data_IF_592788776185
#
_entry.id   IF_592788776185
#
_cell.length_a   1.000
_cell.length_b   1.000
_cell.length_c   1.000
_cell.angle_alpha   90.00
_cell.angle_beta   90.00
_cell.angle_gamma   90.00
#
_symmetry.space_group_name_H-M   'P 1'
#
loop_
_entity.id
_entity.type
_entity.pdbx_description
1 polymer ?
#
# COMPACT_ATOMS: atom_id res chain seq x y z
N UNK A 1 -14.84 -11.51 -8.29
CA UNK A 1 -13.60 -10.53 -8.58
C UNK A 1 -13.40 -12.06 -9.96
N UNK A 2 -13.37 -11.21 -11.09
CA UNK A 2 -12.85 -12.74 -12.30
C UNK A 2 -11.91 -12.06 -12.53
N UNK A 3 -10.82 -12.66 -12.77
CA UNK A 3 -9.26 -11.97 -13.27
C UNK A 3 -9.14 -13.13 -14.30
N UNK A 4 -8.94 -12.53 -15.46
CA UNK A 4 -8.09 -13.66 -16.50
C UNK A 4 -6.80 -13.91 -16.11
N UNK A 5 -6.21 -14.62 -17.07
CA UNK A 5 -4.85 -15.37 -17.17
C UNK A 5 -3.85 -13.97 -17.93
N UNK A 6 -4.28 -13.47 -18.56
CA UNK A 6 -3.72 -12.03 -19.59
C UNK A 6 -3.54 -10.86 -18.23
N UNK A 7 -4.52 -10.57 -17.57
CA UNK A 7 -4.69 -9.77 -16.38
C UNK A 7 -3.66 -10.18 -15.07
N UNK A 8 -3.73 -11.17 -15.12
CA UNK A 8 -2.95 -11.84 -13.91
C UNK A 8 -1.04 -11.53 -14.43
N UNK A 9 -0.79 -12.00 -15.46
CA UNK A 9 0.34 -11.87 -16.41
C UNK A 9 0.79 -10.26 -16.13
N UNK A 10 -0.08 -9.40 -17.05
CA UNK A 10 -0.10 -7.97 -16.57
C UNK A 10 0.09 -7.44 -15.17
N UNK A 11 -0.62 -7.17 -14.53
CA UNK A 11 -1.07 -6.91 -13.05
C UNK A 11 0.60 -7.53 -12.33
N UNK A 12 1.20 -8.91 -12.28
CA UNK A 12 2.43 -9.12 -12.22
C UNK A 12 3.55 -8.68 -12.70
N UNK A 13 3.25 -7.87 -14.57
CA UNK A 13 4.04 -7.17 -14.70
C UNK A 13 4.66 -6.09 -14.50
N UNK A 14 3.46 -5.11 -14.04
CA UNK A 14 3.13 -3.81 -13.60
C UNK A 14 3.75 -3.84 -12.17
N UNK A 15 3.87 -4.81 -11.27
CA UNK A 15 4.47 -4.73 -10.00
C UNK A 15 5.61 -5.24 -10.15
N UNK A 16 6.24 -5.51 -11.25
CA UNK A 16 7.70 -6.15 -11.00
C UNK A 16 7.74 -7.19 -10.48
N UNK A 17 6.75 -8.20 -10.24
CA UNK A 17 6.48 -9.01 -9.50
C UNK A 17 7.01 -10.53 -10.06
N UNK A 18 8.13 -11.67 -9.46
CA UNK A 18 8.11 -12.69 -9.96
C UNK A 18 7.01 -13.40 -9.87
N UNK A 19 6.67 -14.85 -10.45
CA UNK A 19 5.88 -15.88 -9.98
C UNK A 19 6.21 -16.28 -8.18
N UNK A 20 6.88 -16.44 -7.81
CA UNK A 20 7.29 -16.79 -6.60
C UNK A 20 6.96 -15.62 -5.68
N UNK A 21 7.25 -14.05 -5.97
CA UNK A 21 6.30 -13.42 -4.85
C UNK A 21 4.88 -13.40 -5.16
N UNK A 22 4.74 -13.55 -6.33
CA UNK A 22 2.85 -13.33 -6.48
C UNK A 22 2.34 -14.70 -5.76
N UNK A 23 3.40 -16.20 -5.51
CA UNK A 23 2.62 -17.14 -5.05
C UNK A 23 2.87 -16.95 -3.37
N UNK A 24 3.62 -16.25 -2.93
CA UNK A 24 3.88 -16.15 -1.84
C UNK A 24 3.00 -15.03 -1.01
N UNK A 25 2.48 -14.03 -1.68
CA UNK A 25 1.80 -12.89 -1.45
C UNK A 25 0.44 -13.28 -1.84
N UNK A 26 -0.13 -14.43 -2.28
CA UNK A 26 -1.19 -14.81 -2.77
C UNK A 26 -1.39 -15.87 -1.78
N UNK A 27 -0.51 -16.32 -1.23
CA UNK A 27 -0.57 -17.72 -0.18
C UNK A 27 -1.28 -19.06 -0.95
N UNK A 28 -0.82 -18.96 -2.45
CA UNK A 28 -0.79 -20.53 -2.83
C UNK A 28 0.65 -21.09 -3.45
N UNK A 29 0.63 -22.12 -4.10
CA UNK A 29 1.02 -22.84 -4.55
C UNK A 29 2.15 -21.67 -6.01
N UNK A 30 3.30 -21.81 -6.31
CA UNK A 30 3.94 -21.42 -7.41
C UNK A 30 3.64 -21.75 -8.71
N UNK A 31 3.14 -23.50 -8.60
CA UNK A 31 2.18 -23.95 -9.57
C UNK A 31 1.24 -23.83 -9.91
N UNK A 32 0.38 -23.03 -9.17
CA UNK A 32 -0.95 -22.98 -8.97
C UNK A 32 -0.94 -21.09 -10.02
N UNK A 33 -0.01 -20.64 -10.10
CA UNK A 33 0.35 -19.46 -9.86
C UNK A 33 0.46 -19.62 -12.05
N UNK A 34 1.84 -20.56 -12.25
CA UNK A 34 1.92 -21.08 -13.27
C UNK A 34 0.66 -21.62 -14.42
N UNK A 35 0.50 -22.54 -13.76
CA UNK A 35 -0.50 -22.88 -14.38
C UNK A 35 -1.90 -22.49 -14.72
N UNK A 36 -2.03 -20.98 -13.85
CA UNK A 36 -3.09 -19.86 -14.23
C UNK A 36 -2.75 -19.20 -15.30
N UNK A 37 -1.33 -18.36 -15.12
CA UNK A 37 -0.91 -17.78 -16.05
C UNK A 37 -0.50 -18.71 -17.52
N UNK A 38 -0.17 -19.46 -17.27
CA UNK A 38 -0.02 -20.71 -18.74
C UNK A 38 -1.91 -21.02 -19.37
N UNK A 39 -2.52 -20.16 -18.87
CA UNK A 39 -3.99 -20.66 -19.27
C UNK A 39 -4.35 -22.12 -19.16
N UNK A 40 -3.30 -22.96 -19.06
CA UNK A 40 -3.00 -24.43 -18.45
C UNK A 40 -4.51 -25.07 -17.90
N UNK A 41 -4.44 -24.02 -16.41
CA UNK A 41 -6.12 -25.00 -15.43
C UNK A 41 -6.53 -23.34 -14.55
N UNK A 42 -7.39 -23.20 -14.20
CA UNK A 42 -8.42 -22.22 -13.76
C UNK A 42 -8.08 -22.76 -12.56
N UNK A 43 -7.47 -21.46 -11.76
CA UNK A 43 -7.30 -21.99 -10.04
C UNK A 43 -8.77 -22.01 -9.78
N UNK A 44 -8.71 -22.57 -8.24
CA UNK A 44 -9.96 -23.13 -7.45
C UNK A 44 -10.30 -21.26 -6.99
N UNK A 45 -11.77 -21.42 -7.13
CA UNK A 45 -12.37 -19.54 -6.33
C UNK A 45 -11.58 -19.25 -5.70
N UNK A 46 -11.18 -19.91 -4.48
CA UNK A 46 -10.47 -19.03 -3.01
C UNK A 46 -9.27 -18.62 -3.65
N UNK A 47 -8.39 -19.88 -4.18
CA UNK A 47 -7.01 -19.39 -5.15
C UNK A 47 -7.24 -18.16 -6.25
N UNK A 48 -8.12 -18.22 -6.94
CA UNK A 48 -8.29 -16.89 -7.67
C UNK A 48 -8.40 -15.93 -7.04
N UNK A 49 -9.57 -15.56 -5.72
CA UNK A 49 -9.55 -14.90 -5.19
C UNK A 49 -8.53 -14.05 -4.59
N UNK A 50 -7.45 -14.89 -3.86
CA UNK A 50 -6.53 -14.74 -2.91
C UNK A 50 -5.30 -14.06 -4.23
N UNK A 51 -5.32 -14.61 -5.23
CA UNK A 51 -4.31 -13.56 -6.31
C UNK A 51 -4.82 -12.34 -6.38
N UNK A 52 -5.99 -12.19 -6.77
CA UNK A 52 -6.79 -10.76 -7.02
C UNK A 52 -6.23 -9.64 -5.77
N UNK A 53 -7.00 -10.18 -5.13
CA UNK A 53 -7.07 -9.58 -3.89
C UNK A 53 -5.49 -8.90 -3.17
N UNK A 54 -4.58 -10.06 -3.20
CA UNK A 54 -3.66 -9.38 -2.83
C UNK A 54 -2.39 -8.38 -3.97
N UNK A 55 -2.96 -8.56 -5.66
CA UNK A 55 -2.20 -7.57 -6.30
C UNK A 55 -3.24 -6.53 -6.36
N UNK A 56 -4.95 -6.20 -5.51
CA UNK A 56 -5.30 -4.98 -5.25
C UNK A 56 -5.04 -4.61 -4.40
N UNK A 57 -4.22 -5.07 -3.40
CA UNK A 57 -3.44 -4.88 -1.94
C UNK A 57 -2.27 -4.57 -2.68
N UNK A 58 -1.57 -4.87 -3.35
CA UNK A 58 -0.28 -3.60 -3.86
C UNK A 58 -0.49 -2.86 -4.64
N UNK A 59 -1.89 -2.71 -5.07
CA UNK A 59 -2.28 -1.02 -5.79
C UNK A 59 -2.51 -1.00 -7.14
N UNK A 60 -2.85 -2.42 -7.80
CA UNK A 60 -3.24 -3.04 -9.01
C UNK A 60 -5.00 -2.76 -9.18
N UNK A 61 -5.40 -2.34 -10.21
CA UNK A 61 -6.99 -2.40 -10.44
C UNK A 61 -7.20 -3.20 -11.69
N UNK A 62 -8.07 -4.16 -12.09
CA UNK A 62 -8.44 -4.99 -12.56
C UNK A 62 -10.18 -4.33 -13.62
N UNK A 63 -9.52 -3.92 -14.93
CA UNK A 63 -10.82 -3.19 -15.63
C UNK A 63 -11.16 -4.69 -16.34
N UNK A 64 -13.16 -4.93 -16.11
CA UNK A 64 -13.52 -5.63 -16.73
C UNK A 64 -13.79 -5.09 -18.38
N UNK A 65 -14.10 -6.02 -19.13
CA UNK A 65 -14.69 -5.29 -20.82
C UNK A 65 -16.46 -5.27 -20.33
N UNK A 66 -15.95 -3.98 -21.16
CA UNK A 66 -16.83 -2.37 -20.94
C UNK A 66 -16.96 -1.83 -22.42
N UNK A 67 -18.19 -1.66 -23.15
CA UNK A 67 -18.62 -0.36 -23.80
C UNK A 67 -17.27 -1.11 -25.19
N UNK A 68 -17.50 -2.41 -25.76
CA UNK A 68 -16.37 -2.99 -26.97
C UNK A 68 -15.08 -2.88 -26.36
N UNK A 69 -14.44 -2.28 -25.01
CA UNK A 69 -13.17 -2.84 -24.48
C UNK A 69 -12.71 -3.31 -23.94
N UNK A 70 -12.00 -4.24 -24.33
CA UNK A 70 -10.99 -5.35 -23.98
C UNK A 70 -10.72 -5.03 -22.52
N UNK A 71 -10.65 -6.34 -21.77
CA UNK A 71 -10.04 -6.36 -20.59
C UNK A 71 -8.75 -5.66 -20.22
N UNK A 72 -8.55 -4.88 -19.14
CA UNK A 72 -7.01 -4.21 -18.51
C UNK A 72 -6.28 -4.11 -17.59
N UNK A 73 -5.72 -3.84 -16.85
CA UNK A 73 -5.04 -3.81 -16.13
C UNK A 73 -4.59 -2.38 -15.72
N UNK A 74 -4.33 -1.47 -14.59
CA UNK A 74 -3.75 -0.65 -14.31
C UNK A 74 -3.25 -0.27 -12.66
N UNK A 75 -2.60 0.58 -12.19
CA UNK A 75 -2.24 0.70 -10.83
C UNK A 75 -3.48 1.53 -10.66
N UNK A 76 -4.03 1.34 -9.39
CA UNK A 76 -5.16 2.01 -8.81
C UNK A 76 -4.86 3.88 -8.59
N UNK A 77 -5.85 4.75 -8.86
CA UNK A 77 -5.56 6.07 -8.47
C UNK A 77 -5.01 6.00 -7.21
N UNK A 78 -3.74 6.93 -7.10
CA UNK A 78 -3.59 6.93 -5.86
C UNK A 78 -4.34 8.03 -5.15
N UNK A 79 -5.26 7.90 -4.48
CA UNK A 79 -6.50 8.86 -3.53
C UNK A 79 -5.24 9.88 -3.05
N UNK A 80 -4.27 9.71 -2.19
CA UNK A 80 -3.85 9.85 -1.87
C UNK A 80 -2.09 11.03 -1.86
N UNK A 81 -2.22 12.21 -2.05
CA UNK A 81 -1.31 13.50 -2.46
C UNK A 81 -0.41 13.76 -0.93
N UNK A 82 0.67 13.91 -1.07
CA UNK A 82 1.10 14.37 -0.20
C UNK A 82 2.62 15.45 -0.02
N UNK A 83 3.05 15.96 0.74
CA UNK A 83 4.03 16.99 0.73
C UNK A 83 5.24 15.70 1.47
N UNK A 84 6.06 16.05 1.27
CA UNK A 84 7.22 15.12 2.13
C UNK A 84 8.04 15.26 3.07
N UNK A 85 7.69 16.87 3.52
CA UNK A 85 8.14 17.89 4.69
C UNK A 85 7.68 17.65 5.79
N UNK A 86 7.93 16.48 6.47
CA UNK A 86 7.82 16.79 7.85
C UNK A 86 7.37 17.56 8.85
N UNK A 87 6.77 18.68 9.71
CA UNK A 87 7.38 19.24 10.36
C UNK A 87 7.01 18.07 11.87
N UNK A 88 8.40 18.59 12.61
CA UNK A 88 8.58 18.09 13.65
C UNK A 88 8.29 18.88 15.09
N UNK A 89 7.55 18.77 16.28
CA UNK A 89 7.13 18.70 17.51
C UNK A 89 7.65 18.56 18.20
N UNK A 90 8.63 18.55 19.04
CA UNK A 90 9.25 17.74 19.88
C UNK A 90 8.55 17.76 20.77
N UNK A 91 7.95 18.80 21.52
CA UNK A 91 7.48 19.46 23.05
C UNK A 91 5.96 18.17 22.54
N UNK A 92 5.22 18.05 21.75
CA UNK A 92 4.60 17.03 21.39
C UNK A 92 4.78 15.81 21.37
N UNK A 93 5.93 15.46 21.11
CA UNK A 93 6.41 14.31 20.79
C UNK A 93 5.60 13.67 19.24
N UNK A 94 5.37 14.36 18.34
CA UNK A 94 4.62 14.10 16.97
C UNK A 94 5.37 15.02 16.06
N UNK A 95 5.26 14.09 14.81
CA UNK A 95 5.89 14.74 13.28
C UNK A 95 4.25 14.91 12.59
N UNK A 96 4.02 16.18 12.10
CA UNK A 96 3.49 16.23 11.06
C UNK A 96 3.11 16.57 9.86
N UNK A 97 2.40 15.71 9.17
CA UNK A 97 2.85 16.03 7.68
C UNK A 97 1.11 16.72 6.35
N UNK A 98 1.06 17.36 5.52
CA UNK A 98 -0.36 17.85 5.18
C UNK A 98 -0.06 16.65 3.97
N UNK A 99 -1.19 15.86 4.14
CA UNK A 99 -2.05 15.02 2.81
C UNK A 99 -3.28 15.12 2.23
N UNK A 100 -3.71 15.07 1.06
CA UNK A 100 -4.72 15.23 0.67
C UNK A 100 -5.44 13.52 -0.01
N UNK A 101 -6.27 13.37 0.45
CA UNK A 101 -7.58 11.87 0.15
C UNK A 101 -8.97 11.97 -0.20
N UNK A 102 -8.57 11.60 -1.42
CA UNK A 102 -9.77 11.81 -2.19
C UNK A 102 -10.50 13.07 -2.05
N UNK A 103 -10.45 14.31 -2.25
CA UNK A 103 -10.69 15.44 -2.16
C UNK A 103 -10.50 15.91 -0.82
N UNK A 104 -10.37 15.62 -0.05
CA UNK A 104 -10.12 16.14 1.15
C UNK A 104 -8.80 16.23 2.11
N UNK A 105 -8.06 17.02 2.33
CA UNK A 105 -7.36 17.75 3.14
C UNK A 105 -7.05 17.35 4.65
N UNK A 106 -6.02 16.70 4.84
CA UNK A 106 -5.74 16.43 6.61
C UNK A 106 -4.08 16.13 7.09
N UNK A 107 -4.48 16.64 8.22
CA UNK A 107 -2.92 16.09 8.92
C UNK A 107 -2.59 14.71 9.18
N UNK A 108 -1.28 14.14 8.89
CA UNK A 108 -1.11 12.98 9.25
C UNK A 108 0.21 13.67 10.21
N UNK A 109 -0.58 12.44 11.49
CA UNK A 109 0.01 13.18 12.33
C UNK A 109 0.83 11.55 12.78
N UNK A 110 2.30 11.81 12.92
CA UNK A 110 3.24 10.36 13.49
C UNK A 110 3.83 10.57 14.76
N UNK A 111 3.51 9.59 15.70
CA UNK A 111 4.35 9.88 17.19
C UNK A 111 5.74 9.59 17.16
N UNK A 112 6.38 10.61 17.58
CA UNK A 112 7.97 10.19 17.44
C UNK A 112 8.53 9.05 17.56
N UNK A 113 8.09 8.68 19.13
CA UNK A 113 8.19 7.24 19.68
C UNK A 113 8.08 5.96 18.80
N UNK A 114 6.96 5.78 17.71
CA UNK A 114 6.29 5.36 16.78
C UNK A 114 7.87 5.11 16.25
N UNK A 115 8.41 6.72 15.74
CA UNK A 115 9.43 6.53 14.69
C UNK A 115 11.06 5.76 15.51
N UNK A 116 11.28 6.29 16.63
CA UNK A 116 12.40 4.89 17.54
C UNK A 116 12.24 4.08 17.36
N UNK A 117 11.06 3.77 17.94
CA UNK A 117 10.71 1.82 17.92
C UNK A 117 10.48 1.00 16.75
N UNK A 118 10.29 2.00 15.41
CA UNK A 118 10.39 1.15 14.19
C UNK A 118 11.88 1.00 14.31
N UNK A 119 12.50 2.02 14.32
CA UNK A 119 14.28 1.84 14.13
C UNK A 119 14.46 1.46 15.18
N UNK A 120 14.53 0.78 16.01
CA UNK A 120 15.11 0.60 17.19
C UNK A 120 16.21 1.45 17.73
N UNK A 121 15.75 2.54 17.89
CA UNK A 121 16.77 3.99 17.81
C UNK A 121 16.22 5.02 18.91
N UNK A 122 17.08 6.15 19.14
CA UNK A 122 16.57 6.99 20.02
C UNK A 122 17.36 8.51 19.05
N UNK A 123 16.33 9.05 18.32
CA UNK A 123 16.32 10.13 17.89
C UNK A 123 17.07 11.29 18.55
N UNK A 124 17.50 11.97 18.77
CA UNK A 124 17.89 13.65 19.53
C UNK A 124 17.93 14.52 19.14
N UNK A 125 17.98 14.83 17.75
CA UNK A 125 17.72 16.00 17.03
C UNK A 125 16.32 16.22 15.84
N UNK A 126 16.00 16.89 15.15
CA UNK A 126 15.16 17.12 14.27
C UNK A 126 15.44 16.57 12.82
N UNK A 127 16.96 17.12 13.01
CA UNK A 127 16.98 16.50 10.99
C UNK A 127 17.20 14.69 11.54
N UNK A 128 17.79 14.12 12.63
CA UNK A 128 17.59 12.67 13.14
C UNK A 128 16.21 12.54 12.56
N UNK A 129 15.15 12.55 12.74
CA UNK A 129 13.80 12.59 13.24
C UNK A 129 12.93 13.00 11.55
N UNK A 130 13.59 13.83 10.92
CA UNK A 130 13.08 14.22 9.30
C UNK A 130 14.05 13.36 8.44
N UNK A 131 14.72 12.77 8.53
CA UNK A 131 15.79 11.84 7.84
C UNK A 131 14.97 10.42 8.12
N UNK A 132 14.62 9.80 9.51
CA UNK A 132 13.94 8.67 9.59
C UNK A 132 12.95 8.91 9.08
N UNK A 133 11.97 9.89 9.33
CA UNK A 133 10.89 9.69 8.76
C UNK A 133 10.25 9.53 6.92
N UNK A 134 11.40 10.18 6.66
CA UNK A 134 11.82 10.13 4.71
C UNK A 134 12.09 8.80 4.85
N UNK A 135 12.93 8.17 5.37
CA UNK A 135 13.57 7.06 5.29
C UNK A 135 12.37 6.22 4.91
N UNK A 136 11.41 5.81 5.48
CA UNK A 136 9.88 5.17 6.15
C UNK A 136 9.26 5.86 5.10
N UNK A 137 9.12 7.26 4.67
CA UNK A 137 8.24 7.92 3.86
C UNK A 137 6.97 7.08 3.27
N UNK A 138 7.48 6.09 2.60
CA UNK A 138 6.47 4.82 1.70
C UNK A 138 5.73 4.18 2.50
N UNK A 139 6.29 3.63 4.11
CA UNK A 139 5.29 3.14 4.60
C UNK A 139 4.43 3.21 5.26
N UNK A 140 4.71 4.86 5.36
CA UNK A 140 3.76 5.93 6.10
C UNK A 140 2.81 6.31 5.15
N UNK A 141 2.82 7.01 4.02
CA UNK A 141 2.09 6.76 2.70
C UNK A 141 1.08 5.70 2.81
N UNK A 142 1.68 4.24 2.59
CA UNK A 142 0.66 3.06 2.65
C UNK A 142 -0.22 2.88 3.90
N UNK A 143 0.37 3.35 4.99
CA UNK A 143 -0.76 3.42 6.07
C UNK A 143 -1.81 4.37 6.20
N UNK A 144 -1.35 5.66 5.45
CA UNK A 144 -1.97 6.41 5.14
C UNK A 144 -3.74 6.43 3.90
N UNK A 145 -2.67 5.83 3.38
CA UNK A 145 -3.86 5.23 1.90
C UNK A 145 -4.67 4.36 2.88
N UNK A 146 -4.31 3.44 3.57
CA UNK A 146 -4.93 2.42 4.14
C UNK A 146 -5.99 2.72 4.69
N UNK A 147 -5.88 3.87 6.00
CA UNK A 147 -6.48 4.29 7.01
C UNK A 147 -7.31 6.09 7.28
N UNK A 148 -7.09 6.25 5.66
CA UNK A 148 -8.00 7.75 5.99
C UNK A 148 -9.32 7.85 5.27
N UNK A 149 -9.92 6.48 5.31
CA UNK A 149 -10.98 6.52 4.33
C UNK A 149 -11.67 6.17 5.62
N UNK A 150 -11.75 5.93 7.20
CA UNK A 150 -11.82 5.22 7.80
C UNK A 150 -11.80 5.98 9.76
N UNK A 151 -10.56 6.78 9.54
CA UNK A 151 -9.41 7.05 10.52
C UNK A 151 -9.36 8.43 10.69
N UNK A 152 -9.80 9.52 9.57
CA UNK A 152 -9.51 10.45 9.51
C UNK A 152 -10.70 11.57 10.51
N UNK A 153 -9.75 11.66 11.52
CA UNK A 153 -11.04 12.61 13.10
C UNK A 153 -10.42 13.97 13.20
N UNK A 154 -11.39 14.87 12.85
CA UNK A 154 -10.82 16.52 12.94
C UNK A 154 -10.04 17.03 12.34
N UNK A 155 -9.94 16.53 11.06
CA UNK A 155 -8.75 16.61 10.26
C UNK A 155 -7.22 16.51 9.92
N UNK A 156 -7.31 15.35 10.93
CA UNK A 156 -6.01 14.65 11.33
C UNK A 156 -6.35 13.19 11.19
N UNK A 157 -5.13 12.34 10.65
CA UNK A 157 -4.48 10.98 10.74
C UNK A 157 -3.62 10.77 11.49
N UNK A 158 -4.25 9.91 12.58
CA UNK A 158 -2.71 9.33 13.64
C UNK A 158 -2.21 8.58 13.60
N UNK A 159 -1.29 8.46 13.36
CA UNK A 159 -0.56 6.83 13.13
C UNK A 159 0.30 6.23 13.94
N UNK A 160 0.06 5.47 14.75
CA UNK A 160 0.66 4.67 15.62
C UNK A 160 1.66 3.99 15.59
N UNK A 161 2.60 3.26 16.32
CA UNK A 161 3.95 2.40 16.21
C UNK A 161 2.91 0.82 15.37
N UNK A 162 1.77 0.36 15.70
CA UNK A 162 1.30 -0.94 15.32
C UNK A 162 0.51 -0.32 13.97
N UNK A 163 0.26 0.74 13.61
CA UNK A 163 -0.01 0.86 12.22
C UNK A 163 1.37 0.75 11.06
N UNK A 164 2.33 1.11 11.31
CA UNK A 164 3.58 1.02 10.64
C UNK A 164 4.13 0.04 10.51
N UNK A 165 3.76 -1.18 11.67
CA UNK A 165 4.51 -2.22 11.37
C UNK A 165 3.28 -3.18 10.60
N UNK A 166 2.12 -2.96 10.91
CA UNK A 166 1.47 -3.85 10.19
C UNK A 166 0.63 -3.84 8.64
N UNK A 167 1.90 -3.29 8.00
CA UNK A 167 2.18 -3.09 6.42
C UNK A 167 2.83 -3.90 5.95
#
# INVERSE_FOLDING_TARGET
>A
MHITAAQCRAARSLLNWTQDQLAANAVVSRATVADFESSTRQPMKNNLRSIGDCMFAAGVEFIPEENEKGVGVRFRERKLEYVSNARIDRFNGIATMRMHYSGVDFQCVIELNAVDDHYRANFETDDEFSKAISDILHIIVATAERYAPTHISNGKLRITYDMLDGT
#
